data_IF_621870995772
#
_entry.id   IF_621870995772
#
_cell.length_a   1.000
_cell.length_b   1.000
_cell.length_c   1.000
_cell.angle_alpha   90.00
_cell.angle_beta   90.00
_cell.angle_gamma   90.00
#
_symmetry.space_group_name_H-M   'P 1'
#
loop_
_entity.id
_entity.type
_entity.pdbx_description
1 polymer ?
#
# COMPACT_ATOMS: atom_id res chain seq x y z
N UNK A 1 39.79 -5.01 -28.30
CA UNK A 1 39.19 -4.59 -26.85
C UNK A 1 40.29 -5.22 -25.94
N UNK A 2 40.24 -4.14 -25.18
CA UNK A 2 41.11 -4.18 -23.92
C UNK A 2 40.17 -5.55 -23.03
N UNK A 3 40.98 -5.61 -21.88
CA UNK A 3 40.79 -6.82 -20.70
C UNK A 3 39.47 -5.61 -19.75
N UNK A 4 39.65 -4.83 -20.08
CA UNK A 4 38.13 -3.94 -19.07
C UNK A 4 36.61 -4.41 -19.91
N UNK A 5 36.54 -4.53 -21.14
CA UNK A 5 35.27 -4.41 -21.63
C UNK A 5 34.90 -5.98 -21.82
N UNK A 6 36.07 -7.14 -21.56
CA UNK A 6 35.50 -8.72 -21.07
C UNK A 6 35.21 -8.75 -19.75
N UNK A 7 35.06 -7.47 -18.65
CA UNK A 7 35.06 -7.96 -17.54
C UNK A 7 33.48 -7.89 -17.67
N UNK A 8 32.20 -6.79 -18.00
CA UNK A 8 31.17 -7.00 -17.85
C UNK A 8 30.81 -8.32 -18.57
N UNK A 9 30.93 -9.17 -19.75
CA UNK A 9 31.20 -10.00 -19.93
C UNK A 9 31.09 -11.23 -19.36
N UNK A 10 32.30 -11.36 -18.39
CA UNK A 10 32.57 -11.94 -17.53
C UNK A 10 31.39 -12.71 -16.65
N UNK A 11 30.82 -11.22 -15.81
CA UNK A 11 29.54 -11.08 -14.91
C UNK A 11 28.13 -11.89 -15.80
N UNK A 12 27.99 -11.74 -16.66
CA UNK A 12 26.31 -11.94 -18.09
C UNK A 12 27.14 -13.43 -18.07
N UNK A 13 28.48 -14.22 -18.07
CA UNK A 13 28.55 -15.45 -18.68
C UNK A 13 28.32 -16.15 -16.90
N UNK A 14 28.33 -15.78 -16.20
CA UNK A 14 28.54 -16.24 -14.68
C UNK A 14 26.72 -16.68 -14.70
N UNK A 15 25.87 -15.90 -15.23
CA UNK A 15 24.63 -15.47 -15.12
C UNK A 15 23.96 -16.39 -16.32
N UNK A 16 24.08 -16.74 -17.16
CA UNK A 16 24.35 -17.60 -18.26
C UNK A 16 23.22 -16.37 -19.15
N UNK A 17 23.69 -14.65 -19.27
CA UNK A 17 22.36 -13.72 -19.62
C UNK A 17 23.49 -13.39 -21.20
N UNK A 18 24.54 -14.09 -21.52
CA UNK A 18 25.65 -13.52 -22.73
C UNK A 18 24.28 -14.39 -24.15
N UNK A 19 24.60 -13.96 -24.98
CA UNK A 19 23.88 -14.51 -26.38
C UNK A 19 25.39 -15.31 -26.85
N UNK A 20 24.99 -16.38 -27.80
CA UNK A 20 25.75 -17.32 -28.26
C UNK A 20 27.13 -16.30 -29.21
N UNK A 21 26.63 -15.29 -29.63
CA UNK A 21 27.75 -14.60 -30.20
C UNK A 21 29.09 -14.01 -29.65
N UNK A 22 28.58 -13.43 -28.16
CA UNK A 22 29.10 -12.55 -27.32
C UNK A 22 30.04 -13.61 -26.63
N UNK A 23 29.44 -15.09 -25.96
CA UNK A 23 29.88 -16.23 -25.44
C UNK A 23 30.94 -16.80 -26.48
N UNK A 24 31.07 -16.97 -27.83
CA UNK A 24 31.60 -17.03 -28.75
C UNK A 24 33.55 -15.95 -28.50
N UNK A 25 32.74 -15.09 -28.35
CA UNK A 25 33.89 -13.57 -28.34
C UNK A 25 34.25 -13.79 -27.03
N UNK A 26 33.64 -14.11 -25.89
CA UNK A 26 34.48 -14.07 -24.51
C UNK A 26 35.10 -15.38 -24.53
N UNK A 27 34.88 -16.66 -25.00
CA UNK A 27 35.78 -17.99 -25.23
C UNK A 27 36.81 -17.53 -26.01
N UNK A 28 37.25 -17.11 -27.17
CA UNK A 28 38.08 -16.37 -27.86
C UNK A 28 39.01 -15.98 -26.88
N UNK A 29 38.84 -14.96 -26.48
CA UNK A 29 39.58 -13.83 -25.67
C UNK A 29 40.34 -14.47 -23.88
N UNK A 30 39.03 -15.57 -23.68
CA UNK A 30 39.76 -16.49 -22.66
C UNK A 30 40.71 -17.68 -22.80
N UNK A 31 40.83 -17.56 -24.30
CA UNK A 31 41.79 -18.68 -24.85
C UNK A 31 43.24 -17.96 -24.77
N UNK A 32 43.10 -16.62 -24.95
CA UNK A 32 44.17 -15.67 -25.19
C UNK A 32 44.57 -14.94 -23.77
N UNK A 33 43.89 -14.70 -23.08
CA UNK A 33 44.53 -13.98 -21.66
C UNK A 33 44.45 -14.83 -20.07
N UNK A 34 45.29 -15.20 -19.28
CA UNK A 34 45.67 -15.67 -18.51
C UNK A 34 44.88 -15.23 -17.16
N UNK A 35 44.92 -13.47 -17.38
CA UNK A 35 44.56 -13.04 -16.16
C UNK A 35 42.88 -13.42 -15.88
N UNK A 36 41.91 -13.13 -17.19
CA UNK A 36 40.93 -12.94 -17.24
C UNK A 36 40.28 -14.55 -16.72
N UNK A 37 41.07 -15.41 -17.19
CA UNK A 37 40.39 -16.87 -17.26
C UNK A 37 40.95 -17.33 -15.35
N UNK A 38 41.89 -16.92 -14.92
CA UNK A 38 42.56 -15.99 -13.55
C UNK A 38 40.88 -15.99 -12.41
N UNK A 39 40.60 -14.81 -12.82
CA UNK A 39 39.20 -14.02 -12.53
C UNK A 39 38.43 -14.78 -12.52
N UNK A 40 38.07 -14.95 -13.57
CA UNK A 40 36.66 -16.16 -13.58
C UNK A 40 36.52 -17.03 -12.73
N UNK A 41 37.69 -17.85 -12.68
CA UNK A 41 37.82 -19.13 -11.98
C UNK A 41 37.49 -18.26 -10.37
N UNK A 42 37.77 -17.41 -9.56
CA UNK A 42 38.17 -16.58 -8.60
C UNK A 42 36.33 -16.63 -8.26
N UNK A 43 35.28 -15.96 -9.29
CA UNK A 43 34.04 -15.50 -9.06
C UNK A 43 33.87 -16.76 -9.59
N UNK A 44 33.59 -18.01 -10.63
CA UNK A 44 33.00 -18.95 -9.78
C UNK A 44 33.21 -19.95 -8.68
N UNK A 45 34.17 -19.74 -8.19
CA UNK A 45 34.64 -20.09 -6.67
C UNK A 45 33.55 -18.92 -5.62
N UNK A 46 33.76 -17.97 -5.83
CA UNK A 46 32.59 -17.09 -5.15
C UNK A 46 30.76 -17.46 -5.35
N UNK A 47 30.79 -17.41 -6.29
CA UNK A 47 29.18 -18.25 -6.70
C UNK A 47 28.67 -19.33 -6.40
N UNK A 48 29.93 -20.20 -6.46
CA UNK A 48 29.56 -21.85 -5.65
C UNK A 48 29.20 -21.50 -4.07
N UNK A 49 29.99 -20.82 -3.42
CA UNK A 49 29.97 -20.50 -1.61
C UNK A 49 28.63 -20.17 -1.82
N UNK A 50 27.89 -18.85 -2.32
CA UNK A 50 26.90 -18.00 -2.68
C UNK A 50 25.68 -19.12 -2.41
N UNK A 51 25.72 -20.02 -3.54
CA UNK A 51 24.73 -21.20 -4.16
C UNK A 51 24.75 -22.22 -2.86
N UNK A 52 25.94 -22.33 -2.09
CA UNK A 52 25.63 -23.01 -0.61
C UNK A 52 24.32 -22.33 0.33
N UNK A 53 24.11 -21.46 0.33
CA UNK A 53 23.74 -20.37 1.17
C UNK A 53 22.43 -21.05 1.04
N UNK A 54 21.17 -21.91 2.00
CA UNK A 54 20.41 -21.68 2.23
C UNK A 54 19.81 -20.72 2.54
N UNK A 55 18.30 -20.24 1.96
CA UNK A 55 17.62 -19.11 2.99
C UNK A 55 16.37 -19.85 4.04
N UNK A 56 16.75 -19.48 5.14
CA UNK A 56 16.08 -20.31 6.41
C UNK A 56 14.70 -20.00 5.88
N UNK A 57 13.58 -20.83 5.70
CA UNK A 57 12.35 -20.80 5.73
C UNK A 57 11.60 -20.17 7.23
N UNK A 58 10.69 -19.23 6.97
CA UNK A 58 10.30 -18.39 8.30
C UNK A 58 9.44 -19.38 9.27
N UNK A 59 9.57 -19.76 10.72
CA UNK A 59 8.43 -20.70 10.86
C UNK A 59 7.11 -20.38 10.51
N UNK A 60 6.42 -21.16 10.88
CA UNK A 60 4.76 -21.18 10.39
C UNK A 60 3.98 -20.02 11.22
N UNK A 61 4.68 -20.20 12.41
CA UNK A 61 3.96 -19.05 13.70
C UNK A 61 4.16 -17.78 12.84
N UNK A 62 5.58 -17.37 12.49
CA UNK A 62 5.68 -15.69 11.70
C UNK A 62 4.23 -15.64 10.82
N UNK A 63 4.17 -16.81 9.76
CA UNK A 63 3.45 -16.46 8.99
C UNK A 63 2.10 -16.35 9.64
N UNK A 64 1.68 -16.67 10.51
CA UNK A 64 0.20 -16.51 11.22
C UNK A 64 0.06 -15.39 11.78
N UNK A 65 1.26 -15.28 12.60
CA UNK A 65 1.34 -13.45 13.37
C UNK A 65 0.99 -12.46 12.36
N UNK A 66 1.50 -12.95 11.08
CA UNK A 66 2.13 -11.71 10.00
C UNK A 66 0.00 -11.56 9.46
N UNK A 67 0.04 -13.00 8.89
CA UNK A 67 -1.74 -13.04 8.22
C UNK A 67 -2.66 -12.38 9.34
N UNK A 68 -2.35 -12.42 10.46
CA UNK A 68 -3.55 -12.85 11.52
C UNK A 68 -3.40 -10.77 11.85
N UNK A 69 -2.41 -10.04 11.62
CA UNK A 69 -1.90 -8.52 11.70
C UNK A 69 -2.91 -8.23 10.59
N UNK A 70 -2.70 -8.61 9.16
CA UNK A 70 -2.97 -7.67 8.02
C UNK A 70 -4.29 -8.54 7.86
N UNK A 71 -5.19 -9.43 7.95
CA UNK A 71 -6.49 -9.94 8.05
C UNK A 71 -7.65 -9.24 8.52
N UNK A 72 -7.06 -9.20 9.93
CA UNK A 72 -7.85 -8.43 11.13
C UNK A 72 -7.74 -6.87 10.77
N UNK A 73 -6.95 -6.08 10.41
CA UNK A 73 -6.87 -4.97 9.85
C UNK A 73 -7.90 -4.25 8.73
N UNK A 74 -7.33 -4.83 7.86
CA UNK A 74 -8.12 -4.87 6.59
C UNK A 74 -9.49 -5.55 6.64
N UNK A 75 -10.17 -6.09 7.50
CA UNK A 75 -11.83 -6.79 7.47
C UNK A 75 -12.16 -5.33 8.33
N UNK A 76 -11.58 -5.33 9.68
CA UNK A 76 -12.43 -4.18 10.18
C UNK A 76 -12.20 -3.04 9.77
N UNK A 77 -11.22 -2.85 9.04
CA UNK A 77 -11.47 -1.04 8.46
C UNK A 77 -12.08 -1.11 7.45
N UNK A 78 -12.07 -2.29 6.14
CA UNK A 78 -13.21 -2.56 5.10
C UNK A 78 -14.96 -2.52 5.27
N UNK A 79 -14.60 -3.13 6.61
CA UNK A 79 -16.62 -3.11 7.16
C UNK A 79 -16.54 -2.42 7.59
N UNK A 80 -16.01 -1.53 8.54
CA UNK A 80 -16.51 0.13 9.29
C UNK A 80 -16.87 0.68 8.09
N UNK A 81 -15.72 1.13 6.73
CA UNK A 81 -16.04 2.00 6.01
C UNK A 81 -16.99 1.80 5.04
N UNK A 82 -17.59 0.36 4.80
CA UNK A 82 -19.04 -0.07 4.17
C UNK A 82 -20.51 0.04 5.21
N UNK A 83 -19.82 -0.04 6.00
CA UNK A 83 -21.29 0.12 7.42
C UNK A 83 -21.35 1.70 7.38
N UNK A 84 -20.34 2.31 7.38
CA UNK A 84 -20.67 4.02 7.62
C UNK A 84 -21.20 4.36 6.56
N UNK A 85 -20.53 3.89 5.06
CA UNK A 85 -21.69 4.62 3.82
C UNK A 85 -22.71 4.41 3.76
N UNK A 86 -23.03 3.29 3.98
CA UNK A 86 -24.42 2.32 3.97
C UNK A 86 -25.24 3.07 4.73
N UNK A 87 -24.74 3.29 6.03
CA UNK A 87 -25.49 3.88 7.15
C UNK A 87 -25.70 5.47 6.63
N UNK A 88 -24.83 6.07 6.21
CA UNK A 88 -25.12 7.54 5.96
C UNK A 88 -26.03 7.44 4.88
N UNK A 89 -26.02 6.99 3.88
CA UNK A 89 -26.79 6.61 2.45
C UNK A 89 -28.38 6.42 2.72
N UNK A 90 -28.36 5.51 4.03
CA UNK A 90 -29.70 5.48 4.93
C UNK A 90 -30.54 6.34 5.24
N UNK A 91 -29.49 7.18 6.10
CA UNK A 91 -29.79 8.54 6.90
C UNK A 91 -29.87 9.71 6.36
N UNK A 92 -29.57 9.51 4.86
CA UNK A 92 -30.29 10.93 4.03
C UNK A 92 -31.22 10.98 3.34
N UNK A 93 -31.43 9.39 2.50
CA UNK A 93 -32.37 8.69 2.29
C UNK A 93 -33.78 8.69 3.25
N UNK A 94 -33.78 8.33 4.30
CA UNK A 94 -34.73 8.20 5.02
C UNK A 94 -35.09 9.20 5.57
N UNK A 95 -33.94 10.30 6.17
CA UNK A 95 -34.07 11.82 6.65
C UNK A 95 -34.84 12.40 5.43
N UNK A 96 -34.83 12.19 4.33
CA UNK A 96 -35.37 13.28 3.31
C UNK A 96 -36.79 12.56 3.12
N UNK A 97 -36.53 11.30 3.26
CA UNK A 97 -38.38 10.98 2.99
C UNK A 97 -39.26 11.43 4.10
N UNK A 98 -38.96 11.30 5.68
CA UNK A 98 -39.60 12.35 6.61
C UNK A 98 -40.04 13.20 6.05
N UNK A 99 -38.91 14.11 6.08
CA UNK A 99 -39.31 15.42 5.40
C UNK A 99 -40.41 16.12 4.39
N UNK A 100 -40.02 15.10 3.50
CA UNK A 100 -40.68 15.24 2.18
C UNK A 100 -42.01 14.87 2.81
N UNK A 101 -42.67 14.15 3.32
CA UNK A 101 -44.05 13.78 4.44
C UNK A 101 -44.78 14.78 4.86
N UNK A 102 -43.46 15.18 6.28
CA UNK A 102 -44.00 16.49 6.72
C UNK A 102 -44.27 17.82 5.99
N UNK A 103 -43.52 17.86 5.09
CA UNK A 103 -43.64 18.88 4.30
C UNK A 103 -44.59 19.36 3.54
N UNK A 104 -45.25 18.24 2.84
CA UNK A 104 -46.22 17.62 1.76
C UNK A 104 -47.68 17.44 2.46
N UNK A 105 -47.42 17.14 3.80
CA UNK A 105 -48.90 17.02 4.44
C UNK A 105 -49.36 18.19 4.87
N UNK A 106 -50.56 19.10 4.48
CA UNK A 106 -51.51 20.26 4.52
C UNK A 106 -52.12 20.38 6.01
N UNK A 107 -52.05 19.01 7.01
CA UNK A 107 -52.59 19.22 8.21
C UNK A 107 -51.42 19.35 9.23
N UNK A 108 -50.11 19.47 9.01
CA UNK A 108 -49.53 20.17 9.96
C UNK A 108 -48.71 21.45 9.72
N UNK A 109 -48.98 21.97 11.05
CA UNK A 109 -49.36 23.83 11.21
C UNK A 109 -47.81 24.21 10.73
N UNK A 110 -47.71 25.36 10.26
CA UNK A 110 -46.50 25.81 9.50
C UNK A 110 -45.43 26.23 10.04
N UNK A 111 -45.79 25.99 11.98
CA UNK A 111 -44.69 26.75 12.43
C UNK A 111 -43.85 25.30 12.96
N UNK A 112 -44.17 23.88 12.88
CA UNK A 112 -43.67 22.85 12.83
C UNK A 112 -42.63 22.55 11.97
N UNK A 113 -42.82 23.01 10.35
CA UNK A 113 -42.24 23.15 9.68
C UNK A 113 -41.50 23.85 9.39
N UNK A 114 -41.12 25.32 9.56
CA UNK A 114 -40.53 25.83 10.10
C UNK A 114 -39.43 26.25 11.12
N UNK A 115 -39.71 25.46 12.28
CA UNK A 115 -38.97 24.83 13.41
C UNK A 115 -38.14 23.80 12.66
N UNK A 116 -38.37 22.77 11.80
CA UNK A 116 -37.94 21.44 11.18
C UNK A 116 -36.71 21.87 10.70
N UNK A 117 -37.35 22.99 9.60
CA UNK A 117 -35.69 23.60 8.83
C UNK A 117 -34.74 24.35 9.55
N UNK A 118 -35.34 25.35 10.56
CA UNK A 118 -34.48 25.90 11.69
C UNK A 118 -33.29 24.87 12.16
N UNK A 119 -34.23 23.84 13.01
CA UNK A 119 -33.57 22.85 13.47
C UNK A 119 -32.50 22.35 12.28
N UNK A 120 -32.92 21.69 11.35
CA UNK A 120 -31.70 20.90 10.20
C UNK A 120 -30.01 22.12 9.98
N UNK A 121 -31.09 23.34 9.86
CA UNK A 121 -30.20 24.76 9.17
C UNK A 121 -29.12 24.71 10.64
N UNK A 122 -29.72 24.82 11.88
CA UNK A 122 -28.66 24.97 13.32
C UNK A 122 -27.80 23.58 13.30
N UNK A 123 -28.54 22.27 13.18
CA UNK A 123 -27.41 21.38 13.20
C UNK A 123 -26.35 21.09 12.00
N UNK A 124 -26.62 21.80 10.84
CA UNK A 124 -25.30 21.43 9.46
C UNK A 124 -24.53 22.43 10.20
N UNK A 125 -25.09 23.86 10.71
CA UNK A 125 -23.92 25.00 10.95
C UNK A 125 -23.24 24.55 12.30
N UNK A 126 -23.57 23.92 13.38
CA UNK A 126 -23.31 23.33 14.31
C UNK A 126 -21.94 22.02 13.90
N UNK A 127 -22.31 21.37 13.22
CA UNK A 127 -21.65 20.17 12.55
C UNK A 127 -20.21 20.58 11.75
N UNK A 128 -20.66 21.75 10.77
CA UNK A 128 -19.48 22.54 9.88
C UNK A 128 -18.63 23.24 10.80
N UNK A 129 -19.36 23.96 11.77
CA UNK A 129 -18.62 24.22 12.92
C UNK A 129 -17.51 23.13 13.55
N UNK A 130 -17.72 22.21 14.37
CA UNK A 130 -16.80 21.11 14.75
C UNK A 130 -16.10 20.27 13.85
N UNK A 131 -16.87 20.26 13.05
CA UNK A 131 -15.85 19.32 11.44
C UNK A 131 -14.93 20.27 11.28
N UNK A 132 -14.88 21.49 11.09
CA UNK A 132 -13.61 22.60 10.89
C UNK A 132 -12.85 22.61 11.91
N UNK A 133 -13.13 22.89 13.21
CA UNK A 133 -12.13 22.69 14.26
C UNK A 133 -11.62 21.38 14.65
N UNK A 134 -12.10 20.23 14.68
CA UNK A 134 -11.60 19.44 14.40
C UNK A 134 -10.46 18.58 13.77
N UNK A 135 -10.42 18.81 12.13
CA UNK A 135 -9.64 18.80 10.96
C UNK A 135 -8.51 19.67 11.54
N UNK A 136 -8.91 20.98 11.81
CA UNK A 136 -8.20 21.73 12.24
C UNK A 136 -6.57 21.46 13.06
N UNK A 137 -7.58 20.99 14.21
CA UNK A 137 -6.50 20.06 15.29
C UNK A 137 -5.98 19.11 14.52
N UNK A 138 -6.93 18.04 14.26
CA UNK A 138 -6.20 16.69 13.63
C UNK A 138 -4.84 17.00 12.37
N UNK A 139 -4.94 17.97 11.62
CA UNK A 139 -3.60 18.44 11.11
C UNK A 139 -2.50 18.54 11.62
N UNK A 140 -2.93 19.59 13.16
CA UNK A 140 -1.66 20.30 13.78
C UNK A 140 -1.26 19.98 14.68
N UNK A 141 -1.78 18.46 15.51
CA UNK A 141 -1.53 17.83 15.98
C UNK A 141 -0.35 16.54 16.01
N UNK A 142 0.90 17.06 16.60
CA UNK A 142 2.44 16.36 16.17
C UNK A 142 2.21 15.36 16.79
N UNK A 143 1.74 14.78 17.59
CA UNK A 143 1.66 13.89 18.75
C UNK A 143 0.71 12.55 18.61
N UNK A 144 -0.42 13.12 17.83
CA UNK A 144 -1.20 11.95 17.58
C UNK A 144 -0.97 10.37 17.67
N UNK A 145 0.17 10.18 17.04
CA UNK A 145 0.40 8.52 17.13
C UNK A 145 1.45 7.79 18.17
N UNK A 146 1.47 9.01 19.38
CA UNK A 146 2.51 8.01 20.46
C UNK A 146 1.39 7.66 21.83
N UNK A 147 1.66 6.25 21.47
CA UNK A 147 0.75 5.84 22.11
C UNK A 147 1.53 6.06 24.14
N UNK A 148 0.54 6.13 24.99
CA UNK A 148 0.79 6.12 26.43
C UNK A 148 0.71 4.64 27.06
#
# INVERSE_FOLDING_TARGET
>A
MTCHDYKDMMMGYLDNELTDEQRGQFAEHLAGCPECTGELAQFRKLKAITDEVTLVEPEDRLWQDYWGGVYNRIERGFGWIVFSVAAILLAIYGGFKVIEEIVKDPTIGMLLKAGLLALILGLAVLFVSVLRERVYFWSKDRYRNVRR
#
